data_IF_687321067107
#
_entry.id   IF_687321067107
#
_cell.length_a   1.000
_cell.length_b   1.000
_cell.length_c   1.000
_cell.angle_alpha   90.00
_cell.angle_beta   90.00
_cell.angle_gamma   90.00
#
_symmetry.space_group_name_H-M   'P 1'
#
loop_
_entity.id
_entity.type
_entity.pdbx_description
1 polymer ?
#
# COMPACT_ATOMS: atom_id res chain seq x y z
N UNK A 1 12.83 -1.79 29.76
CA UNK A 1 11.67 -3.05 29.31
C UNK A 1 11.13 -3.07 28.29
N UNK A 2 10.13 -2.30 28.46
CA UNK A 2 9.26 -1.84 27.53
C UNK A 2 9.98 -1.42 26.02
N UNK A 3 11.15 -0.56 25.85
CA UNK A 3 11.28 -1.14 24.23
C UNK A 3 11.91 -1.87 23.81
N UNK A 4 12.59 -3.51 24.53
CA UNK A 4 12.64 -4.22 23.87
C UNK A 4 12.01 -5.33 23.88
N UNK A 5 11.07 -4.88 24.57
CA UNK A 5 9.28 -6.03 23.95
C UNK A 5 8.71 -5.16 22.51
N UNK A 6 8.67 -3.78 22.57
CA UNK A 6 8.36 -3.13 21.05
C UNK A 6 8.82 -3.70 20.25
N UNK A 7 10.32 -3.73 20.28
CA UNK A 7 11.37 -3.96 18.76
C UNK A 7 11.37 -5.40 18.36
N UNK A 8 10.84 -6.29 19.78
CA UNK A 8 10.34 -7.91 18.91
C UNK A 8 9.43 -7.74 18.40
N UNK A 9 8.66 -6.79 19.23
CA UNK A 9 6.95 -7.08 18.39
C UNK A 9 6.76 -6.65 16.65
N UNK A 10 7.49 -5.25 16.43
CA UNK A 10 7.56 -4.93 15.06
C UNK A 10 8.45 -5.98 14.27
N UNK A 11 9.99 -6.60 14.59
CA UNK A 11 10.44 -7.50 13.91
C UNK A 11 9.40 -8.84 13.92
N UNK A 12 8.41 -9.14 14.69
CA UNK A 12 7.28 -10.30 14.67
C UNK A 12 6.51 -10.03 13.55
N UNK A 13 6.13 -8.69 13.71
CA UNK A 13 4.88 -8.39 12.95
C UNK A 13 5.36 -8.46 10.72
N UNK A 14 6.97 -7.91 11.18
CA UNK A 14 7.69 -7.85 9.68
C UNK A 14 7.99 -9.56 9.34
N UNK A 15 8.40 -10.30 10.21
CA UNK A 15 8.32 -11.60 9.86
C UNK A 15 7.39 -12.60 9.32
N UNK A 16 6.13 -11.71 10.10
CA UNK A 16 4.65 -12.40 9.53
C UNK A 16 4.38 -12.06 8.03
N UNK A 17 4.41 -10.70 7.98
CA UNK A 17 4.27 -10.52 6.77
C UNK A 17 5.13 -11.45 5.36
N UNK A 18 6.23 -11.62 5.64
CA UNK A 18 6.97 -12.30 4.77
C UNK A 18 6.60 -13.91 5.04
N UNK A 19 6.13 -14.42 5.91
CA UNK A 19 6.02 -15.81 6.10
C UNK A 19 4.50 -15.80 5.75
N UNK A 20 3.60 -14.96 5.44
CA UNK A 20 2.30 -15.08 4.48
C UNK A 20 2.57 -14.74 3.48
N UNK A 21 3.82 -14.59 3.23
CA UNK A 21 3.96 -14.14 1.38
C UNK A 21 2.89 -12.70 1.01
N UNK A 22 2.60 -11.78 2.33
CA UNK A 22 1.79 -10.34 2.13
C UNK A 22 3.18 -9.45 0.84
N UNK A 23 4.25 -9.87 1.69
CA UNK A 23 4.97 -9.37 1.05
C UNK A 23 6.54 -9.61 0.91
N UNK A 24 7.13 -9.38 -0.50
CA UNK A 24 8.23 -9.71 -1.05
C UNK A 24 9.74 -9.23 -0.48
N UNK A 25 10.57 -9.50 -1.24
CA UNK A 25 12.20 -9.14 -0.83
C UNK A 25 11.94 -7.37 -1.13
N UNK A 26 11.47 -7.28 -2.28
CA UNK A 26 11.27 -5.99 -2.50
C UNK A 26 11.34 -4.84 -1.25
N UNK A 27 10.22 -5.23 -0.58
CA UNK A 27 10.00 -4.47 0.74
C UNK A 27 10.92 -4.45 1.46
N UNK A 28 12.12 -5.72 1.49
CA UNK A 28 13.04 -6.05 2.47
C UNK A 28 13.86 -4.68 2.04
N UNK A 29 14.62 -4.48 0.67
CA UNK A 29 15.23 -3.63 -0.07
C UNK A 29 14.75 -2.34 0.13
N UNK A 30 13.18 -2.34 0.23
CA UNK A 30 12.56 -0.56 0.10
C UNK A 30 13.49 -0.27 1.44
N UNK A 31 13.38 -1.57 2.91
CA UNK A 31 13.02 -0.61 3.90
C UNK A 31 14.70 -0.73 4.31
N UNK A 32 15.69 -1.07 3.68
CA UNK A 32 17.06 -0.86 3.87
C UNK A 32 17.84 0.28 3.00
N UNK A 33 16.79 0.70 2.71
CA UNK A 33 17.47 2.28 1.54
C UNK A 33 17.36 2.94 2.33
N UNK A 34 16.73 2.98 3.90
CA UNK A 34 16.44 4.15 4.96
C UNK A 34 17.79 4.12 5.87
N UNK A 35 18.39 5.25 5.96
CA UNK A 35 19.61 5.54 7.21
C UNK A 35 18.80 5.53 8.05
N UNK A 36 19.22 5.56 9.54
CA UNK A 36 18.83 5.52 10.73
C UNK A 36 18.63 6.69 11.27
N UNK A 37 18.76 7.50 11.07
CA UNK A 37 18.30 8.80 11.23
C UNK A 37 17.43 9.62 10.15
N UNK A 38 16.60 9.00 9.18
CA UNK A 38 15.87 9.80 8.18
C UNK A 38 14.36 9.09 8.18
N UNK A 39 13.63 9.37 8.05
CA UNK A 39 12.11 9.18 7.74
C UNK A 39 11.97 8.18 7.35
N UNK A 40 11.91 7.03 7.11
CA UNK A 40 11.57 5.45 6.23
C UNK A 40 10.99 5.80 5.00
N UNK A 41 11.78 5.76 3.96
CA UNK A 41 11.53 5.77 2.45
C UNK A 41 10.52 4.74 2.23
N UNK A 42 10.27 3.81 3.29
CA UNK A 42 9.51 2.61 3.02
C UNK A 42 8.22 3.14 3.42
N UNK A 43 7.67 3.73 4.36
CA UNK A 43 6.67 4.68 4.63
C UNK A 43 6.58 5.67 3.68
N UNK A 44 7.13 6.21 3.16
CA UNK A 44 7.00 7.11 2.09
C UNK A 44 6.29 6.56 0.53
N UNK A 45 7.36 5.45 0.44
CA UNK A 45 6.72 5.10 -0.48
C UNK A 45 5.22 4.31 -0.95
N UNK A 46 5.41 3.59 0.01
CA UNK A 46 4.15 2.77 0.57
C UNK A 46 2.81 3.36 0.47
N UNK A 47 3.24 5.08 1.04
CA UNK A 47 1.83 6.06 1.31
C UNK A 47 1.39 6.39 -0.12
N UNK A 48 2.90 6.73 -1.00
CA UNK A 48 2.46 7.36 -2.21
C UNK A 48 1.57 5.45 -2.98
N UNK A 49 2.14 4.08 -2.96
CA UNK A 49 1.05 3.69 -3.44
C UNK A 49 -0.04 3.26 -3.04
N UNK A 50 -0.62 3.65 -2.44
CA UNK A 50 -1.87 3.40 -1.33
C UNK A 50 -2.54 4.76 -1.63
N UNK A 51 -1.95 5.84 -1.95
CA UNK A 51 -2.38 6.96 -2.58
C UNK A 51 -2.83 6.91 -3.74
N UNK A 52 -2.18 6.51 -5.02
CA UNK A 52 -2.39 6.15 -6.12
C UNK A 52 -3.74 5.17 -6.73
N UNK A 53 -3.06 3.88 -5.60
CA UNK A 53 -4.25 2.50 -5.32
C UNK A 53 -5.74 2.83 -5.10
N UNK A 54 -5.93 3.85 -4.18
CA UNK A 54 -7.27 3.65 -3.26
C UNK A 54 -8.22 4.36 -4.46
N UNK A 55 -7.61 5.70 -4.96
CA UNK A 55 -8.50 6.21 -6.03
C UNK A 55 -8.92 4.92 -7.50
N UNK A 56 -7.79 4.51 -7.74
CA UNK A 56 -8.06 3.98 -8.82
C UNK A 56 -8.83 1.91 -8.67
N UNK A 57 -8.73 1.81 -7.93
CA UNK A 57 -9.37 -0.04 -7.42
C UNK A 57 -10.91 0.91 -7.80
N UNK A 58 -11.41 1.57 -7.46
CA UNK A 58 -13.12 2.01 -7.84
C UNK A 58 -13.46 1.85 -8.93
N UNK A 59 -12.49 2.92 -9.60
CA UNK A 59 -12.60 3.15 -11.74
C UNK A 59 -12.33 1.91 -12.13
N UNK A 60 -11.22 1.06 -12.00
CA UNK A 60 -11.07 -0.10 -12.12
C UNK A 60 -12.63 -0.96 -11.97
N UNK A 61 -12.98 -1.07 -10.73
CA UNK A 61 -14.08 -2.01 -10.47
C UNK A 61 -15.08 -1.61 -11.61
N UNK A 62 -15.86 -0.66 -11.51
CA UNK A 62 -16.58 0.30 -12.58
C UNK A 62 -16.34 0.09 -13.79
N UNK A 63 -14.91 0.16 -14.46
CA UNK A 63 -14.64 -0.41 -15.93
C UNK A 63 -14.85 -1.67 -16.24
N UNK A 64 -14.58 -2.58 -15.53
CA UNK A 64 -15.66 -4.08 -15.44
C UNK A 64 -16.51 -4.66 -15.38
N UNK A 65 -17.26 -3.29 -14.99
CA UNK A 65 -19.10 -3.56 -14.92
C UNK A 65 -19.14 -3.28 -16.35
N UNK A 66 -18.70 -1.84 -17.04
CA UNK A 66 -19.22 -1.30 -18.43
C UNK A 66 -19.29 -2.15 -19.50
N UNK A 67 -20.53 -1.69 -20.26
CA UNK A 67 -21.39 -2.41 -21.31
C UNK A 67 -20.83 -1.54 -22.39
N UNK A 68 -20.40 -2.27 -23.29
CA UNK A 68 -18.96 -2.98 -23.36
C UNK A 68 -18.58 -2.73 -22.81
N UNK A 69 -16.69 -4.08 -22.34
CA UNK A 69 -16.18 -3.95 -21.74
C UNK A 69 -15.16 -3.15 -22.30
N UNK A 70 -14.07 -1.98 -22.32
CA UNK A 70 -12.76 -1.49 -23.02
C UNK A 70 -11.67 -2.40 -22.19
N UNK A 71 -11.37 -3.35 -23.41
CA UNK A 71 -9.94 -4.32 -22.59
C UNK A 71 -9.39 -3.21 -22.57
N UNK A 72 -8.84 -3.01 -23.90
CA UNK A 72 -7.46 -2.30 -23.56
C UNK A 72 -7.19 -1.31 -22.85
N UNK A 73 -8.35 -0.43 -22.38
CA UNK A 73 -7.95 0.67 -21.10
C UNK A 73 -7.84 -0.43 -20.26
N UNK A 74 -8.50 -1.60 -19.60
CA UNK A 74 -8.14 -2.03 -18.30
C UNK A 74 -6.96 -3.25 -18.39
N UNK A 75 -6.78 -3.37 -19.39
CA UNK A 75 -5.25 -3.93 -19.86
C UNK A 75 -4.06 -3.38 -19.06
N UNK A 76 -4.20 -1.68 -19.61
CA UNK A 76 -3.08 -0.80 -19.60
C UNK A 76 -3.15 -0.40 -18.02
N UNK A 77 -4.20 -0.49 -17.73
CA UNK A 77 -4.50 -0.09 -16.43
C UNK A 77 -4.35 -1.07 -15.37
N UNK A 78 -4.41 -2.45 -15.01
CA UNK A 78 -3.91 -3.75 -14.44
C UNK A 78 -2.39 -4.15 -14.14
N UNK A 79 -1.55 -3.47 -15.83
CA UNK A 79 -0.37 -3.34 -16.06
C UNK A 79 0.48 -2.61 -15.14
N UNK A 80 -0.64 -1.23 -14.96
CA UNK A 80 0.14 -0.07 -14.05
C UNK A 80 0.31 -0.90 -12.79
N UNK A 81 -1.22 -1.09 -12.20
CA UNK A 81 -1.42 -1.24 -10.70
C UNK A 81 -0.66 -2.64 -10.47
N UNK A 82 0.12 -3.64 -11.36
CA UNK A 82 1.12 -4.89 -11.54
C UNK A 82 2.23 -3.93 -10.94
N UNK A 83 2.68 -2.76 -11.90
CA UNK A 83 3.89 -2.68 -11.56
C UNK A 83 4.30 -1.43 -10.30
N UNK A 84 2.97 -0.97 -10.02
CA UNK A 84 3.08 -0.05 -8.56
C UNK A 84 3.10 -1.47 -7.76
N UNK A 85 2.21 -2.62 -7.39
CA UNK A 85 2.36 -3.35 -6.16
C UNK A 85 3.78 -4.25 -6.52
N UNK A 86 4.45 -4.57 -7.39
CA UNK A 86 5.61 -4.79 -7.74
C UNK A 86 6.81 -3.67 -6.96
N UNK A 87 6.57 -2.61 -6.65
CA UNK A 87 7.67 -1.77 -6.67
C UNK A 87 7.59 -1.63 -5.18
N UNK A 88 6.83 -2.15 -4.17
CA UNK A 88 6.53 -1.67 -2.75
C UNK A 88 6.58 -3.27 -2.57
N UNK A 89 6.83 -4.06 -3.12
CA UNK A 89 6.72 -5.69 -2.89
C UNK A 89 5.46 -6.60 -2.11
N UNK A 90 4.46 -5.51 -2.80
CA UNK A 90 3.00 -6.20 -2.59
C UNK A 90 2.50 -7.50 -3.22
N UNK A 91 3.09 -8.39 -2.55
CA UNK A 91 3.12 -9.99 -3.70
C UNK A 91 1.83 -10.44 -3.34
N UNK A 92 0.99 -10.71 -2.72
CA UNK A 92 -0.63 -11.18 -2.37
C UNK A 92 -1.27 -10.11 -3.76
N UNK A 93 -1.21 -9.15 -3.67
CA UNK A 93 -2.27 -8.13 -4.54
C UNK A 93 -1.64 -8.40 -5.97
N UNK A 94 -0.24 -8.79 -6.09
CA UNK A 94 0.28 -8.91 -7.49
C UNK A 94 0.21 -9.69 -8.10
N UNK A 95 -0.60 -11.13 -6.79
CA UNK A 95 -0.57 -12.33 -7.80
C UNK A 95 -1.97 -12.68 -8.06
N UNK A 96 -2.73 -11.51 -7.21
CA UNK A 96 -4.66 -11.49 -7.69
C UNK A 96 -4.43 -10.84 -8.99
N UNK A 97 -4.08 -9.98 -9.00
CA UNK A 97 -4.14 -8.67 -10.00
C UNK A 97 -3.22 -9.95 -11.67
N UNK A 98 -2.78 -10.84 -11.28
CA UNK A 98 -2.09 -11.65 -12.45
C UNK A 98 -3.24 -12.38 -12.55
N UNK A 99 -3.68 -13.33 -11.36
CA UNK A 99 -4.84 -14.03 -11.77
C UNK A 99 -6.23 -13.30 -12.68
N UNK A 100 -6.35 -12.00 -12.02
CA UNK A 100 -7.54 -10.97 -12.94
C UNK A 100 -6.94 -10.52 -14.62
N UNK A 101 -5.98 -10.63 -14.56
CA UNK A 101 -5.33 -10.56 -15.76
C UNK A 101 -5.58 -11.66 -16.87
N UNK A 102 -5.08 -12.59 -16.11
CA UNK A 102 -5.25 -14.31 -16.81
C UNK A 102 -6.56 -14.38 -17.16
N UNK A 103 -7.29 -14.42 -16.51
CA UNK A 103 -9.10 -14.82 -16.83
C UNK A 103 -9.38 -13.59 -17.66
N UNK A 104 -9.28 -12.25 -17.73
CA UNK A 104 -9.47 -11.34 -19.20
C UNK A 104 -9.03 -11.84 -20.07
N UNK A 105 -7.39 -12.56 -20.31
CA UNK A 105 -7.01 -12.93 -21.76
C UNK A 105 -7.64 -14.25 -22.00
N UNK A 106 -8.20 -15.11 -21.38
CA UNK A 106 -8.69 -16.42 -21.78
C UNK A 106 -10.68 -15.90 -21.95
N UNK A 107 -10.98 -14.43 -21.73
CA UNK A 107 -12.20 -14.20 -21.86
C UNK A 107 -13.58 -14.47 -20.89
N UNK A 108 -13.01 -15.15 -19.81
CA UNK A 108 -13.32 -15.51 -18.75
C UNK A 108 -13.63 -13.89 -17.54
N UNK A 109 -14.31 -13.17 -18.21
CA UNK A 109 -14.94 -12.16 -17.49
C UNK A 109 -15.19 -12.21 -16.02
N UNK A 110 -16.60 -13.14 -16.09
CA UNK A 110 -17.34 -13.03 -14.39
C UNK A 110 -16.03 -13.62 -13.26
N UNK A 111 -14.97 -14.39 -13.88
CA UNK A 111 -14.15 -15.19 -13.52
C UNK A 111 -13.03 -13.90 -12.79
N UNK A 112 -12.66 -13.49 -13.94
CA UNK A 112 -11.86 -11.97 -13.38
C UNK A 112 -12.05 -11.26 -12.91
N UNK A 113 -13.78 -10.61 -12.67
CA UNK A 113 -14.30 -9.72 -11.78
C UNK A 113 -14.06 -10.64 -10.59
N UNK A 114 -14.49 -11.42 -9.99
CA UNK A 114 -14.45 -12.59 -8.80
C UNK A 114 -12.82 -12.22 -8.61
N UNK A 115 -11.81 -12.27 -9.34
CA UNK A 115 -10.28 -12.81 -8.94
C UNK A 115 -10.12 -11.01 -8.03
N UNK A 116 -10.55 -9.63 -9.17
CA UNK A 116 -10.61 -8.52 -8.67
C UNK A 116 -10.89 -7.98 -7.10
N UNK A 117 -12.16 -8.60 -6.71
CA UNK A 117 -12.99 -8.72 -5.71
C UNK A 117 -11.40 -9.01 -4.59
N UNK A 118 -10.85 -10.21 -5.03
CA UNK A 118 -9.70 -10.49 -4.07
C UNK A 118 -8.40 -9.62 -4.32
N UNK A 119 -8.01 -8.60 -5.48
CA UNK A 119 -7.86 -7.62 -5.41
C UNK A 119 -7.79 -6.82 -4.33
N UNK A 120 -8.72 -6.33 -4.19
CA UNK A 120 -9.48 -5.19 -3.66
C UNK A 120 -9.25 -5.74 -1.58
N UNK A 121 -9.48 -7.03 -1.24
CA UNK A 121 -9.52 -7.70 -0.17
C UNK A 121 -8.01 -7.88 0.26
N UNK A 122 -6.74 -8.06 -0.52
CA UNK A 122 -5.97 -8.30 -0.37
C UNK A 122 -4.91 -6.56 -0.12
N UNK A 123 -5.67 -5.77 -0.85
CA UNK A 123 -5.03 -4.70 -0.66
C UNK A 123 -5.36 -3.76 0.57
N UNK A 124 -6.44 -3.87 1.03
CA UNK A 124 -7.34 -3.56 2.30
C UNK A 124 -6.91 -4.08 3.29
N UNK A 125 -6.30 -5.60 3.45
CA UNK A 125 -4.98 -6.05 4.17
C UNK A 125 -4.31 -5.58 4.87
N UNK A 126 -3.49 -5.53 3.26
CA UNK A 126 -2.15 -5.05 3.36
C UNK A 126 -2.04 -3.77 4.01
N UNK A 127 -3.02 -2.80 3.43
CA UNK A 127 -2.96 -1.32 4.12
C UNK A 127 -2.99 -1.50 5.37
N UNK A 128 -4.15 -2.48 6.13
CA UNK A 128 -4.01 -2.45 7.58
C UNK A 128 -3.13 -3.13 8.55
N UNK A 129 -2.08 -3.66 7.78
CA UNK A 129 -1.35 -4.40 8.14
C UNK A 129 0.15 -3.24 8.21
N UNK A 130 0.57 -2.75 6.86
CA UNK A 130 1.14 -1.61 7.23
C UNK A 130 1.40 -0.51 8.27
N UNK A 131 -0.48 0.53 8.36
CA UNK A 131 -0.35 1.03 9.18
C UNK A 131 -0.20 0.87 10.42
N UNK A 132 -0.51 -0.40 10.65
CA UNK A 132 -0.13 -1.40 12.35
C UNK A 132 1.43 -1.11 12.46
N UNK A 133 2.31 -1.17 11.25
CA UNK A 133 3.48 -1.85 11.53
C UNK A 133 4.03 -0.27 11.28
N UNK A 134 3.36 0.51 10.38
CA UNK A 134 4.43 1.84 10.93
C UNK A 134 4.54 2.88 11.81
N UNK A 135 2.80 2.51 12.37
CA UNK A 135 2.86 3.13 13.87
C UNK A 135 3.27 2.71 14.95
N UNK A 136 3.90 1.38 14.70
CA UNK A 136 4.66 0.78 15.85
C UNK A 136 6.56 0.80 15.50
N UNK A 137 6.62 1.44 13.80
CA UNK A 137 7.80 1.97 14.03
C UNK A 137 7.94 3.07 14.30
N UNK A 138 6.91 3.99 14.20
CA UNK A 138 7.37 5.67 14.91
C UNK A 138 7.44 5.87 16.56
N UNK A 139 6.30 4.72 16.90
CA UNK A 139 6.35 5.03 18.79
C UNK A 139 7.56 4.14 19.30
N UNK A 140 8.37 3.23 18.05
CA UNK A 140 9.65 3.00 19.14
C UNK A 140 10.41 4.15 18.73
N UNK A 141 10.49 5.19 17.78
CA UNK A 141 11.34 6.21 17.33
C UNK A 141 10.66 7.50 18.26
N UNK A 142 10.00 7.73 19.17
CA UNK A 142 9.06 8.43 20.07
C UNK A 142 8.65 9.28 18.98
N UNK A 143 8.16 9.17 17.75
CA UNK A 143 7.62 10.00 16.87
C UNK A 143 5.80 9.65 16.84
N UNK A 144 5.12 11.19 16.67
CA UNK A 144 4.27 11.19 16.42
C UNK A 144 3.00 10.14 16.05
N UNK A 145 2.55 9.24 16.64
CA UNK A 145 1.58 8.39 15.93
C UNK A 145 0.13 9.09 15.07
N UNK A 146 -0.21 10.06 14.90
CA UNK A 146 -1.35 10.92 14.72
C UNK A 146 -0.72 11.49 13.06
N UNK A 147 0.98 11.41 12.34
CA UNK A 147 1.24 11.89 11.76
C UNK A 147 1.24 9.94 10.57
N UNK A 148 1.32 9.38 10.38
CA UNK A 148 1.59 7.81 9.61
C UNK A 148 -0.38 7.81 9.28
N UNK A 149 -1.47 8.01 10.55
CA UNK A 149 -2.57 7.76 9.84
C UNK A 149 -2.75 8.89 8.98
N UNK A 150 -2.89 9.63 9.43
CA UNK A 150 -2.83 11.20 8.36
C UNK A 150 -1.74 11.24 7.09
N UNK A 151 -1.04 10.20 7.49
CA UNK A 151 0.02 9.78 5.55
C UNK A 151 -1.07 9.24 4.64
N UNK A 152 -1.22 7.71 5.58
CA UNK A 152 -2.04 7.28 4.85
C UNK A 152 -3.53 7.19 4.68
N UNK A 153 -4.12 7.94 5.85
CA UNK A 153 -5.56 8.22 5.23
C UNK A 153 -5.21 10.01 4.01
N UNK A 154 -4.26 10.80 4.09
CA UNK A 154 -4.17 11.36 3.14
C UNK A 154 -3.68 10.49 1.48
N UNK A 155 -3.27 9.86 1.43
CA UNK A 155 -3.08 8.35 0.66
C UNK A 155 -4.92 8.18 0.24
N UNK A 156 -5.60 8.37 1.00
CA UNK A 156 -6.94 7.41 0.61
C UNK A 156 -7.95 8.74 -0.04
N UNK A 157 -7.55 9.97 0.00
CA UNK A 157 -8.02 10.71 -0.88
C UNK A 157 -8.21 11.96 -0.23
N UNK A 158 -7.71 13.00 -0.78
CA UNK A 158 -8.03 14.72 -0.73
C UNK A 158 -9.48 15.02 -0.50
N UNK A 159 -9.89 15.18 0.51
CA UNK A 159 -11.23 16.48 0.36
C UNK A 159 -11.19 17.67 1.55
N UNK A 160 -10.11 17.69 2.60
CA UNK A 160 -9.77 18.89 2.79
C UNK A 160 -8.64 19.76 2.88
N UNK A 161 -7.88 20.97 2.73
CA UNK A 161 -7.34 21.60 2.71
C UNK A 161 -6.36 21.95 3.95
N UNK A 162 -7.67 21.81 5.64
CA UNK A 162 -6.92 21.95 6.62
C UNK A 162 -5.61 20.82 6.96
N UNK A 163 -5.79 20.14 6.88
CA UNK A 163 -5.49 19.05 6.73
C UNK A 163 -3.61 18.79 6.11
N UNK A 164 -3.57 19.69 4.75
CA UNK A 164 -2.67 19.86 4.56
C UNK A 164 -1.57 20.92 4.76
N UNK A 165 -2.37 21.83 5.43
CA UNK A 165 -1.65 22.77 5.77
C UNK A 165 -1.27 22.65 7.62
N UNK A 166 -1.53 21.76 8.09
CA UNK A 166 -0.98 20.93 9.50
C UNK A 166 0.56 20.21 9.28
N UNK A 167 0.04 19.54 8.07
CA UNK A 167 1.57 18.63 7.80
C UNK A 167 2.52 19.53 7.80
N UNK A 168 2.94 21.00 6.62
CA UNK A 168 3.33 21.62 6.37
C UNK A 168 3.90 22.56 7.95
N UNK A 169 3.20 22.43 8.44
CA UNK A 169 2.97 23.25 10.21
C UNK A 169 3.88 22.28 11.19
N UNK A 170 4.11 21.03 10.90
CA UNK A 170 4.86 20.72 11.84
C UNK A 170 6.34 20.21 12.10
N UNK A 171 7.09 20.93 13.06
CA UNK A 171 8.46 21.45 13.83
C UNK A 171 8.97 20.85 12.54
N UNK A 172 9.09 19.32 12.30
CA UNK A 172 9.90 18.44 12.11
C UNK A 172 10.48 18.71 10.56
N UNK A 173 9.47 19.44 9.88
CA UNK A 173 9.64 19.41 8.09
C UNK A 173 9.97 20.59 7.62
N UNK A 174 11.36 21.44 8.47
CA UNK A 174 11.37 22.68 8.09
C UNK A 174 13.21 22.55 8.22
N UNK A 175 13.88 21.05 7.32
CA UNK A 175 15.15 21.73 6.91
C UNK A 175 15.42 20.39 5.62
N UNK A 176 14.72 21.46 4.31
CA UNK A 176 15.14 21.61 3.28
C UNK A 176 16.19 22.77 3.11
#
# INVERSE_FOLDING_TARGET
MENRSLREQIAAMRQSFLDEEILDTQFIQLEELSDKDEPSIAEEVVTLYFRETTELLPTLEEDMKAIPIDFPKLDRILHRLKGNSASIGANKVRNEINNTMALLEEGNVEGAKAAFEQVRKEHETLKAKLETYFQALLTQLRLPSEAVALKLEIGAGMKDLASHQAYYSCPMINYI
#
